data_IF_419450407435
#
_entry.id   IF_419450407435
#
_cell.length_a   1.000
_cell.length_b   1.000
_cell.length_c   1.000
_cell.angle_alpha   90.00
_cell.angle_beta   90.00
_cell.angle_gamma   90.00
#
_symmetry.space_group_name_H-M   'P 1'
#
loop_
_entity.id
_entity.type
_entity.pdbx_description
1 polymer ?
#
# COMPACT_ATOMS: atom_id res chain seq x y z
N UNK A 1 -24.10 -2.77 -13.71
CA UNK A 1 -24.27 -1.17 -13.36
C UNK A 1 -23.47 -0.67 -12.44
N UNK A 2 -21.82 -1.12 -12.48
CA UNK A 2 -21.22 -0.48 -11.01
C UNK A 2 -19.61 -0.97 -11.51
N UNK A 3 -19.59 -0.99 -12.97
CA UNK A 3 -18.27 -1.32 -13.92
C UNK A 3 -17.67 -0.04 -14.42
N UNK A 4 -18.42 0.61 -14.95
CA UNK A 4 -18.22 1.44 -16.12
C UNK A 4 -17.65 2.63 -15.58
N UNK A 5 -17.73 2.98 -13.75
CA UNK A 5 -17.41 4.21 -13.68
C UNK A 5 -16.13 4.49 -13.06
N UNK A 6 -15.45 3.63 -13.00
CA UNK A 6 -13.93 3.34 -12.46
C UNK A 6 -12.81 3.81 -13.34
N UNK A 7 -12.83 4.10 -14.77
CA UNK A 7 -12.14 3.87 -15.68
C UNK A 7 -11.75 5.51 -16.40
N UNK A 8 -11.67 6.53 -15.53
CA UNK A 8 -11.61 8.02 -15.85
C UNK A 8 -10.44 8.04 -16.24
N UNK A 9 -9.50 8.47 -16.81
CA UNK A 9 -8.29 9.32 -17.79
C UNK A 9 -8.56 10.78 -16.84
N UNK A 10 -7.82 10.93 -15.68
CA UNK A 10 -8.40 12.38 -15.66
C UNK A 10 -6.84 13.23 -15.61
N UNK A 11 -7.34 13.82 -16.22
CA UNK A 11 -6.43 15.19 -16.40
C UNK A 11 -6.71 16.61 -15.84
N UNK A 12 -6.29 16.58 -14.53
CA UNK A 12 -6.47 18.22 -14.22
C UNK A 12 -4.84 19.03 -13.76
N UNK A 13 -4.86 20.30 -14.47
CA UNK A 13 -3.63 21.12 -15.48
C UNK A 13 -4.03 21.97 -14.33
N UNK A 14 -3.19 22.89 -13.35
CA UNK A 14 -3.50 23.70 -12.23
C UNK A 14 -2.39 25.15 -13.03
N UNK A 15 -2.86 25.92 -13.77
CA UNK A 15 -2.01 26.82 -14.39
C UNK A 15 -1.80 28.41 -13.29
N UNK A 16 -0.59 28.64 -12.87
CA UNK A 16 -0.89 29.69 -11.85
C UNK A 16 -1.24 31.00 -12.95
N UNK A 17 -1.04 31.22 -13.65
CA UNK A 17 -1.65 32.37 -15.21
C UNK A 17 -2.62 32.59 -14.93
N UNK A 18 -3.88 31.75 -14.62
CA UNK A 18 -5.30 31.92 -14.77
C UNK A 18 -5.67 32.17 -13.14
N UNK A 19 -5.12 32.43 -12.52
CA UNK A 19 -5.89 32.39 -11.08
C UNK A 19 -5.10 33.53 -10.56
N UNK A 20 -6.82 34.06 -9.73
CA UNK A 20 -6.33 35.84 -9.22
C UNK A 20 -6.02 35.96 -7.94
N UNK A 21 -6.26 34.69 -6.94
CA UNK A 21 -4.69 34.93 -5.67
C UNK A 21 -4.35 33.19 -6.07
N UNK A 22 -2.93 33.23 -6.26
CA UNK A 22 -2.38 32.26 -6.60
C UNK A 22 -1.98 31.25 -5.72
N UNK A 23 -1.91 31.41 -4.15
CA UNK A 23 -2.11 30.64 -2.94
C UNK A 23 -3.25 30.04 -2.88
N UNK A 24 -4.38 30.58 -2.41
CA UNK A 24 -6.08 30.32 -2.65
C UNK A 24 -5.98 29.21 -3.44
N UNK A 25 -5.61 29.18 -4.90
CA UNK A 25 -5.98 28.57 -5.89
C UNK A 25 -5.51 27.39 -6.11
N UNK A 26 -3.70 27.17 -5.65
CA UNK A 26 -3.34 26.28 -5.71
C UNK A 26 -3.80 25.26 -4.23
N UNK A 27 -4.00 25.82 -2.86
CA UNK A 27 -4.75 25.21 -1.70
C UNK A 27 -6.21 24.41 -2.06
N UNK A 28 -6.66 24.91 -3.35
CA UNK A 28 -7.99 24.48 -3.58
C UNK A 28 -8.14 23.38 -4.78
N UNK A 29 -6.83 23.59 -5.31
CA UNK A 29 -6.59 22.54 -6.67
C UNK A 29 -6.16 21.32 -6.18
N UNK A 30 -5.42 21.14 -5.10
CA UNK A 30 -4.98 20.62 -4.06
C UNK A 30 -6.25 19.67 -3.21
N UNK A 31 -7.16 20.66 -2.57
CA UNK A 31 -8.06 20.40 -1.88
C UNK A 31 -9.12 19.17 -2.93
N UNK A 32 -9.14 19.55 -4.23
CA UNK A 32 -9.80 18.93 -5.19
C UNK A 32 -9.38 17.99 -5.68
N UNK A 33 -7.68 17.65 -5.71
CA UNK A 33 -7.02 16.58 -6.04
C UNK A 33 -7.36 15.33 -4.52
N UNK A 34 -7.04 15.56 -3.61
CA UNK A 34 -7.11 15.13 -2.47
C UNK A 34 -8.94 14.50 -2.16
N UNK A 35 -9.90 15.38 -2.57
CA UNK A 35 -10.93 14.80 -2.37
C UNK A 35 -11.58 13.44 -3.33
N UNK A 36 -10.65 14.28 -4.73
CA UNK A 36 -10.73 12.56 -5.72
C UNK A 36 -9.79 11.70 -5.41
N UNK A 37 -8.64 11.90 -4.96
CA UNK A 37 -8.12 10.60 -4.43
C UNK A 37 -8.80 9.81 -2.97
N UNK A 38 -9.02 8.93 -2.92
CA UNK A 38 -9.90 8.57 -1.99
C UNK A 38 -8.82 8.31 -0.71
N UNK A 39 -7.54 8.02 -1.47
CA UNK A 39 -6.49 6.67 -0.76
C UNK A 39 -5.38 7.99 -0.07
N UNK A 40 -5.76 9.38 -1.09
CA UNK A 40 -4.22 10.23 -0.38
C UNK A 40 -4.31 11.47 -0.02
N UNK A 41 -4.14 12.54 1.04
CA UNK A 41 -4.44 13.15 1.71
C UNK A 41 -2.91 14.37 1.08
N UNK A 42 -3.11 14.96 -0.30
CA UNK A 42 -1.97 16.24 -0.30
C UNK A 42 -2.26 17.04 0.79
N UNK A 43 -0.84 16.81 1.49
CA UNK A 43 -1.10 18.33 2.86
C UNK A 43 0.08 18.67 2.50
N UNK A 44 0.13 20.18 3.10
CA UNK A 44 1.38 20.59 2.55
C UNK A 44 2.31 20.69 1.55
N UNK A 45 1.61 21.08 0.31
CA UNK A 45 1.92 21.06 -0.76
C UNK A 45 2.82 22.62 -1.33
N UNK A 46 3.91 22.97 -1.21
CA UNK A 46 4.47 24.62 -1.67
C UNK A 46 5.47 24.54 -2.67
N UNK A 47 5.09 25.30 -3.71
CA UNK A 47 5.90 25.38 -5.24
C UNK A 47 6.81 26.74 -4.35
N UNK A 48 8.16 25.90 -4.66
CA UNK A 48 9.57 27.05 -4.00
C UNK A 48 9.55 28.10 -5.03
N UNK A 49 9.00 28.48 -6.08
CA UNK A 49 8.93 29.42 -6.88
C UNK A 49 7.67 29.80 -7.53
N UNK A 50 7.07 31.17 -6.44
CA UNK A 50 5.56 31.93 -6.72
C UNK A 50 5.04 32.24 -7.94
N UNK A 51 5.86 32.75 -9.20
CA UNK A 51 6.01 33.27 -9.96
C UNK A 51 4.97 32.72 -11.61
N UNK A 52 5.46 31.46 -11.82
CA UNK A 52 4.45 30.65 -12.74
C UNK A 52 5.04 29.02 -12.14
N UNK A 53 4.14 28.14 -11.76
CA UNK A 53 3.98 26.86 -11.58
C UNK A 53 2.96 26.28 -12.06
N UNK A 54 3.49 25.20 -12.82
CA UNK A 54 2.83 23.81 -13.10
C UNK A 54 2.76 22.54 -12.76
N UNK A 55 1.65 22.24 -12.82
CA UNK A 55 1.31 20.95 -11.97
C UNK A 55 0.06 19.89 -12.57
N UNK A 56 1.21 18.81 -13.16
CA UNK A 56 -0.12 17.96 -14.04
C UNK A 56 -0.40 16.48 -13.17
N UNK A 57 -1.17 15.72 -13.05
CA UNK A 57 -1.52 15.06 -12.84
C UNK A 57 -2.37 13.57 -13.63
N UNK A 58 -1.95 12.87 -14.26
CA UNK A 58 -2.84 11.66 -14.71
C UNK A 58 -2.83 10.69 -13.56
N UNK A 59 -4.44 10.17 -14.06
CA UNK A 59 -4.17 9.13 -12.67
C UNK A 59 -4.98 7.55 -13.63
N UNK A 60 -4.37 6.71 -13.64
CA UNK A 60 -4.71 5.37 -14.03
C UNK A 60 -5.08 4.26 -12.81
N UNK A 61 -6.60 3.96 -13.28
CA UNK A 61 -7.12 3.10 -11.74
C UNK A 61 -7.24 1.52 -12.39
N UNK A 62 -6.34 0.51 -12.40
CA UNK A 62 -6.58 -0.78 -12.25
C UNK A 62 -7.03 -1.46 -10.54
N UNK A 63 -7.17 -3.31 -11.39
CA UNK A 63 -7.34 -4.21 -10.29
C UNK A 63 -6.39 -3.92 -9.80
N UNK A 64 -4.64 -3.71 -9.93
CA UNK A 64 -3.83 -4.02 -9.31
C UNK A 64 -3.33 -2.53 -8.50
N UNK A 65 -3.85 -1.43 -8.26
CA UNK A 65 -3.74 -0.04 -7.76
C UNK A 65 -4.28 0.80 -8.76
N UNK A 66 -3.30 1.95 -7.81
CA UNK A 66 -3.81 3.06 -8.14
C UNK A 66 -2.76 3.84 -8.52
N UNK A 67 -2.54 4.41 -9.84
CA UNK A 67 -1.39 5.20 -10.33
C UNK A 67 -1.71 6.60 -10.56
N UNK A 68 -0.57 7.47 -10.73
CA UNK A 68 -0.52 8.47 -10.20
C UNK A 68 0.71 9.18 -11.22
N UNK A 69 0.57 9.55 -12.23
CA UNK A 69 1.82 10.36 -12.85
C UNK A 69 1.85 11.89 -12.01
N UNK A 70 2.55 12.13 -11.99
CA UNK A 70 3.06 13.78 -11.27
C UNK A 70 3.87 14.02 -12.44
N UNK A 71 3.75 15.28 -13.16
CA UNK A 71 4.53 16.30 -13.49
C UNK A 71 4.48 17.63 -12.65
N UNK A 72 5.61 18.11 -12.43
CA UNK A 72 5.61 19.65 -11.82
C UNK A 72 6.64 20.51 -11.94
N UNK A 73 6.85 21.32 -11.48
CA UNK A 73 7.81 22.20 -11.09
C UNK A 73 8.42 21.99 -9.93
N UNK A 74 9.18 22.68 -9.33
CA UNK A 74 9.80 22.62 -8.15
C UNK A 74 8.96 22.72 -7.31
N UNK A 75 8.64 21.86 -6.51
CA UNK A 75 7.85 21.96 -5.08
C UNK A 75 8.54 20.86 -4.16
N UNK A 76 7.60 20.76 -3.06
CA UNK A 76 7.37 19.91 -1.99
C UNK A 76 5.99 19.36 -1.78
N UNK A 77 5.40 18.05 -1.91
CA UNK A 77 4.91 17.19 -2.03
C UNK A 77 4.79 16.01 -0.57
N UNK A 78 3.51 16.67 0.07
CA UNK A 78 3.47 15.78 1.44
C UNK A 78 2.35 14.94 1.44
N UNK A 79 2.55 13.71 1.06
CA UNK A 79 1.88 12.55 1.06
C UNK A 79 2.02 11.68 2.20
N UNK A 80 0.32 11.59 2.54
CA UNK A 80 -0.23 10.80 3.58
C UNK A 80 -1.68 10.04 3.20
N UNK A 81 -1.38 8.92 3.59
CA UNK A 81 -2.34 7.87 3.05
C UNK A 81 -3.66 7.93 4.01
N UNK A 82 -4.82 7.72 4.01
CA UNK A 82 -5.99 7.85 4.22
C UNK A 82 -6.55 6.51 5.05
N UNK A 83 -6.29 6.31 6.09
CA UNK A 83 -6.16 5.01 6.84
C UNK A 83 -7.42 3.62 6.70
N UNK A 84 -8.45 5.01 6.60
CA UNK A 84 -10.02 4.31 6.18
C UNK A 84 -10.16 3.58 5.17
N UNK A 85 -9.76 3.50 4.41
CA UNK A 85 -9.93 2.80 2.55
C UNK A 85 -9.05 1.74 2.22
N UNK A 86 -7.93 1.36 2.89
CA UNK A 86 -7.16 0.52 2.41
C UNK A 86 -7.37 -0.64 3.40
N UNK A 87 -8.45 -1.39 2.51
CA UNK A 87 -9.15 -2.68 3.39
C UNK A 87 -7.78 -3.80 3.01
N UNK A 88 -6.70 -3.22 2.36
CA UNK A 88 -5.87 -4.43 2.09
C UNK A 88 -4.46 -3.60 2.91
N UNK A 89 -3.39 -4.43 2.77
CA UNK A 89 -1.66 -3.74 3.63
C UNK A 89 -1.72 -3.66 1.86
N UNK A 90 -0.89 -1.90 1.54
CA UNK A 90 -0.89 -1.58 0.36
C UNK A 90 0.60 -0.79 0.45
N UNK A 91 1.12 -0.47 -0.65
CA UNK A 91 3.08 -0.39 -0.44
C UNK A 91 2.71 1.15 -1.49
N UNK A 92 3.03 2.03 -1.19
CA UNK A 92 3.85 3.13 -2.49
C UNK A 92 4.71 3.07 -2.87
N UNK A 93 4.69 2.51 -4.31
CA UNK A 93 5.77 2.70 -5.84
C UNK A 93 5.72 3.96 -6.06
N UNK A 94 7.39 4.16 -6.21
CA UNK A 94 7.77 5.78 -6.43
C UNK A 94 8.54 6.12 -7.62
N UNK A 95 8.52 5.89 -8.51
CA UNK A 95 9.58 5.86 -9.26
C UNK A 95 10.01 7.32 -10.28
N UNK A 96 11.09 7.70 -10.44
CA UNK A 96 11.39 8.92 -10.85
C UNK A 96 11.60 8.71 -12.74
N UNK A 97 11.23 9.31 -12.95
CA UNK A 97 11.26 9.43 -14.56
C UNK A 97 12.04 10.50 -15.34
N UNK A 98 12.22 11.75 -14.50
CA UNK A 98 13.11 12.99 -14.66
C UNK A 98 13.17 13.66 -13.73
N UNK A 99 13.81 14.62 -13.47
CA UNK A 99 14.73 15.23 -12.38
C UNK A 99 15.24 14.99 -11.21
N UNK A 100 15.33 15.02 -9.73
CA UNK A 100 15.99 15.00 -8.87
C UNK A 100 15.08 15.13 -8.02
N UNK A 101 14.82 13.79 -7.23
CA UNK A 101 14.10 14.38 -5.90
C UNK A 101 14.80 14.18 -4.09
N UNK A 102 14.25 14.22 -3.64
CA UNK A 102 14.70 14.03 -1.87
C UNK A 102 13.13 13.07 -1.45
N UNK A 103 13.26 12.07 -0.65
CA UNK A 103 12.28 11.62 0.04
C UNK A 103 12.68 11.56 1.59
N UNK A 104 11.50 12.07 2.53
CA UNK A 104 11.80 11.94 3.74
C UNK A 104 10.78 10.94 3.86
N UNK A 105 11.54 10.01 4.59
CA UNK A 105 11.45 8.83 5.19
C UNK A 105 10.93 8.69 6.53
N UNK A 106 9.90 8.23 7.10
CA UNK A 106 9.85 8.22 8.89
C UNK A 106 10.84 7.95 9.39
N UNK A 107 11.13 8.02 10.87
CA UNK A 107 11.94 7.21 11.47
C UNK A 107 13.52 7.32 11.11
N UNK A 108 13.67 7.64 9.52
CA UNK A 108 15.34 7.55 9.45
C UNK A 108 15.86 9.25 9.56
N UNK A 109 16.95 9.37 10.06
CA UNK A 109 17.70 10.82 10.10
C UNK A 109 17.99 11.56 8.55
N UNK A 110 18.30 10.47 7.59
CA UNK A 110 18.58 10.65 6.47
C UNK A 110 17.45 10.77 5.09
N UNK A 111 17.34 12.26 4.37
CA UNK A 111 16.71 11.59 3.41
C UNK A 111 17.22 10.79 1.83
N UNK A 112 15.99 10.31 1.24
CA UNK A 112 16.25 9.31 0.64
C UNK A 112 17.04 9.99 -0.68
N UNK A 113 17.52 10.59 -1.71
CA UNK A 113 17.77 10.51 -3.03
C UNK A 113 17.27 9.74 -4.55
N UNK A 114 15.97 10.28 -4.92
CA UNK A 114 15.55 9.58 -6.13
C UNK A 114 16.16 10.33 -7.29
N UNK A 115 17.05 9.45 -7.89
CA UNK A 115 17.95 10.26 -9.06
C UNK A 115 17.17 9.68 -10.20
N UNK A 116 16.67 10.01 -11.59
CA UNK A 116 16.04 9.46 -12.60
C UNK A 116 16.61 8.11 -12.83
N UNK A 117 15.24 7.14 -13.36
CA UNK A 117 15.02 5.78 -13.44
C UNK A 117 15.17 4.91 -12.35
N UNK A 118 15.42 5.78 -10.93
CA UNK A 118 15.40 5.40 -9.69
C UNK A 118 14.13 4.53 -9.02
N UNK A 119 13.97 4.08 -7.95
CA UNK A 119 12.37 3.76 -7.51
C UNK A 119 12.59 3.14 -6.29
N UNK A 120 11.91 3.45 -5.16
CA UNK A 120 11.31 2.81 -4.26
C UNK A 120 10.07 2.60 -3.90
N UNK A 121 10.02 1.49 -2.55
CA UNK A 121 8.57 1.16 -2.00
C UNK A 121 8.83 1.70 -0.29
N UNK A 122 7.63 1.99 -0.28
CA UNK A 122 7.31 2.88 0.60
C UNK A 122 6.27 1.97 1.74
N UNK A 123 6.18 1.83 2.96
CA UNK A 123 4.93 1.71 4.10
C UNK A 123 3.85 2.33 3.60
N UNK A 124 2.60 2.29 3.04
CA UNK A 124 1.69 3.42 2.47
C UNK A 124 0.94 3.64 3.76
N UNK A 125 0.86 2.96 5.27
CA UNK A 125 0.58 3.73 6.30
C UNK A 125 1.41 4.82 7.36
N UNK A 126 2.37 5.32 6.72
CA UNK A 126 3.61 5.93 6.75
C UNK A 126 3.20 7.27 6.09
N UNK A 127 3.01 8.48 6.97
CA UNK A 127 3.62 9.90 5.84
C UNK A 127 5.02 10.19 5.36
N UNK A 128 4.79 10.46 3.97
CA UNK A 128 6.18 10.74 3.21
C UNK A 128 5.93 12.34 2.65
N UNK A 129 6.96 12.96 2.49
CA UNK A 129 7.68 13.72 1.97
C UNK A 129 8.19 14.12 0.81
N UNK A 130 7.90 14.35 -0.19
CA UNK A 130 8.93 14.68 -1.41
C UNK A 130 9.63 16.00 -1.89
N UNK A 131 10.72 16.26 -1.88
CA UNK A 131 11.02 17.85 -2.19
C UNK A 131 11.95 17.62 -3.62
N UNK A 132 11.11 18.02 -4.62
CA UNK A 132 11.69 18.78 -5.59
C UNK A 132 12.31 19.65 -6.09
N UNK A 133 13.40 20.16 -6.10
CA UNK A 133 14.38 21.71 -6.35
C UNK A 133 14.26 22.11 -7.81
N UNK A 134 13.54 21.26 -8.59
CA UNK A 134 13.62 21.02 -10.29
C UNK A 134 12.23 20.47 -10.60
N UNK A 135 11.99 20.55 -11.75
CA UNK A 135 11.28 20.33 -12.96
C UNK A 135 11.09 18.53 -12.17
N UNK A 136 9.86 17.98 -12.00
CA UNK A 136 9.77 16.70 -11.46
C UNK A 136 8.87 15.77 -12.69
N UNK A 137 8.84 14.91 -12.96
CA UNK A 137 8.31 13.76 -13.41
C UNK A 137 8.57 12.14 -12.94
N UNK A 138 7.63 12.09 -11.91
CA UNK A 138 7.14 11.09 -11.15
C UNK A 138 5.94 10.21 -11.05
N UNK A 139 5.86 8.60 -11.21
CA UNK A 139 5.13 7.85 -11.04
C UNK A 139 4.95 7.38 -9.49
N UNK A 140 3.89 7.66 -8.86
CA UNK A 140 3.33 7.40 -7.43
C UNK A 140 2.32 6.36 -8.27
N UNK A 141 2.57 4.94 -7.20
CA UNK A 141 1.39 3.79 -7.74
C UNK A 141 1.17 3.30 -6.22
N UNK A 142 0.02 3.29 -5.42
CA UNK A 142 -0.76 2.61 -4.44
C UNK A 142 -0.98 1.34 -4.65
N UNK A 143 0.12 -0.01 -4.39
CA UNK A 143 0.14 -0.99 -4.88
C UNK A 143 -0.32 -1.42 -4.01
N UNK A 144 -1.50 -2.89 -4.33
CA UNK A 144 -1.69 -4.22 -2.93
C UNK A 144 -0.69 -5.21 -2.79
N UNK A 145 -0.09 -5.00 -1.74
CA UNK A 145 0.45 -5.77 -1.06
C UNK A 145 0.73 -7.20 -1.44
N UNK A 146 -0.69 -8.03 -1.82
CA UNK A 146 -0.87 -9.24 -2.51
C UNK A 146 -0.67 -9.77 -3.19
N UNK A 147 -0.46 -8.42 -4.01
CA UNK A 147 -0.40 -8.37 -5.33
C UNK A 147 0.86 -8.40 -5.96
N UNK A 148 2.28 -7.53 -4.79
CA UNK A 148 3.48 -7.67 -4.87
C UNK A 148 4.05 -9.23 -4.09
N UNK A 149 3.14 -9.82 -3.63
CA UNK A 149 3.77 -11.20 -3.22
C UNK A 149 2.98 -12.00 -3.80
N UNK A 150 2.48 -12.03 -5.02
CA UNK A 150 2.14 -12.85 -5.86
C UNK A 150 3.25 -13.02 -7.18
N UNK A 151 3.76 -11.30 -7.42
CA UNK A 151 4.96 -11.21 -8.60
C UNK A 151 5.92 -11.38 -7.77
N UNK A 152 6.14 -11.59 -6.62
CA UNK A 152 7.56 -11.52 -5.81
C UNK A 152 7.61 -12.39 -5.17
N UNK A 153 8.23 -13.05 -5.12
CA UNK A 153 8.15 -14.03 -4.28
C UNK A 153 9.05 -14.02 -2.69
N UNK A 154 9.66 -12.48 -2.50
CA UNK A 154 11.19 -12.10 -1.61
C UNK A 154 10.14 -10.75 -1.17
N UNK A 155 8.94 -10.07 -1.33
CA UNK A 155 9.03 -9.15 -0.97
C UNK A 155 8.97 -9.31 0.91
N UNK A 156 9.32 -8.27 1.20
CA UNK A 156 9.56 -8.40 2.69
C UNK A 156 9.89 -6.62 3.42
N UNK A 157 9.61 -6.47 4.35
CA UNK A 157 9.88 -5.23 4.95
C UNK A 157 11.27 -4.70 5.00
N UNK A 158 12.56 -5.91 4.70
CA UNK A 158 14.03 -4.87 4.15
C UNK A 158 13.97 -4.51 2.85
N UNK A 159 12.88 -4.45 1.88
CA UNK A 159 13.23 -3.79 0.65
C UNK A 159 12.43 -2.58 0.52
N UNK A 160 11.29 -2.43 1.82
CA UNK A 160 10.87 -1.34 2.28
C UNK A 160 11.82 -0.17 2.60
N UNK A 161 11.54 1.53 2.10
CA UNK A 161 12.70 2.52 1.93
C UNK A 161 13.40 2.41 1.14
N UNK A 162 13.91 1.36 0.51
CA UNK A 162 15.12 0.60 -0.39
C UNK A 162 15.15 1.75 -1.74
N UNK A 163 16.44 2.76 -2.05
CA UNK A 163 16.53 2.82 -3.04
C UNK A 163 16.96 2.25 -3.96
N UNK A 164 16.16 1.81 -4.89
CA UNK A 164 16.52 0.97 -6.07
C UNK A 164 17.07 1.87 -7.39
N UNK A 165 18.67 1.74 -7.89
CA UNK A 165 18.91 2.39 -8.96
C UNK A 165 19.11 2.18 -10.01
N UNK A 166 19.23 2.50 -11.21
CA UNK A 166 19.87 1.90 -12.71
C UNK A 166 21.69 1.23 -12.66
N UNK A 167 21.98 1.05 -11.35
CA UNK A 167 23.74 0.27 -11.28
C UNK A 167 23.45 -1.24 -11.38
N UNK A 168 22.13 -1.22 -10.97
CA UNK A 168 22.19 -2.89 -11.30
C UNK A 168 21.21 -3.18 -12.72
N UNK A 169 21.84 -3.91 -13.57
CA UNK A 169 21.24 -4.19 -15.27
C UNK A 169 20.09 -5.15 -14.89
N UNK A 170 19.34 -5.18 -13.82
CA UNK A 170 17.93 -5.41 -13.33
C UNK A 170 16.77 -4.33 -13.07
N UNK A 171 17.58 -3.61 -12.36
CA UNK A 171 16.90 -2.33 -11.96
C UNK A 171 16.64 -1.48 -13.07
N UNK A 172 18.20 -1.16 -14.20
CA UNK A 172 18.06 -0.78 -15.47
C UNK A 172 16.81 -0.87 -16.28
N UNK A 173 17.49 -2.61 -16.24
CA UNK A 173 15.91 -2.98 -17.89
C UNK A 173 14.40 -2.44 -16.86
N UNK A 174 13.93 -3.31 -15.37
CA UNK A 174 13.08 -2.60 -14.90
C UNK A 174 12.55 -0.90 -15.54
N UNK A 175 13.37 -0.13 -15.11
CA UNK A 175 13.66 1.31 -15.16
C UNK A 175 13.16 1.38 -16.79
N UNK A 176 13.82 0.71 -17.55
CA UNK A 176 13.49 1.10 -18.88
C UNK A 176 12.06 0.92 -19.24
N UNK A 177 11.73 -0.70 -19.23
CA UNK A 177 10.75 -1.04 -19.42
C UNK A 177 9.13 -0.06 -18.54
N UNK A 178 9.16 0.20 -17.73
CA UNK A 178 8.44 1.13 -17.03
C UNK A 178 8.45 2.57 -17.61
N UNK A 179 9.66 2.97 -18.18
CA UNK A 179 9.62 4.22 -18.84
C UNK A 179 9.00 4.51 -20.25
N UNK A 180 9.38 3.56 -21.00
CA UNK A 180 8.90 3.39 -22.17
C UNK A 180 7.20 3.27 -22.08
N UNK A 181 6.78 2.02 -21.20
CA UNK A 181 5.47 1.90 -21.13
C UNK A 181 4.97 3.43 -20.74
N UNK A 182 4.53 3.64 -20.08
CA UNK A 182 3.94 4.99 -19.14
C UNK A 182 4.42 6.05 -20.07
N UNK A 183 5.34 6.23 -21.38
CA UNK A 183 5.47 7.00 -22.10
C UNK A 183 4.32 6.90 -23.38
N UNK A 184 4.08 5.24 -23.91
CA UNK A 184 2.98 5.15 -24.76
C UNK A 184 1.40 4.57 -24.09
N UNK A 185 1.78 4.27 -22.64
CA UNK A 185 0.32 3.73 -22.65
C UNK A 185 -0.91 4.22 -22.64
N UNK A 186 -0.73 5.76 -22.91
CA UNK A 186 -2.05 6.62 -23.51
C UNK A 186 -2.21 6.63 -25.52
N UNK A 187 -1.88 5.73 -25.76
CA UNK A 187 -1.69 5.14 -26.98
C UNK A 187 -2.48 4.03 -26.96
N UNK A 188 -2.79 3.07 -26.45
CA UNK A 188 -2.87 1.84 -25.88
C UNK A 188 -5.13 2.09 -25.74
N UNK A 189 -5.47 0.60 -25.95
CA UNK A 189 -6.99 1.41 -25.84
C UNK A 189 -7.04 0.83 -24.18
N UNK A 190 -7.92 1.37 -23.02
CA UNK A 190 -8.22 1.40 -21.88
C UNK A 190 -7.89 0.10 -21.13
N UNK A 191 -8.80 -1.02 -21.89
CA UNK A 191 -9.08 -2.41 -21.38
C UNK A 191 -7.46 -2.91 -21.45
N UNK A 192 -6.70 -2.62 -22.26
CA UNK A 192 -5.03 -3.35 -22.59
C UNK A 192 -4.50 -2.78 -21.46
N UNK A 193 -4.53 -1.54 -20.67
CA UNK A 193 -3.85 -0.83 -19.60
C UNK A 193 -3.53 -1.40 -18.49
N UNK A 194 -4.35 -2.47 -18.12
CA UNK A 194 -4.42 -3.29 -16.57
C UNK A 194 -3.56 -4.42 -17.13
N UNK A 195 -3.03 -5.22 -18.38
CA UNK A 195 -2.80 -6.23 -18.78
C UNK A 195 -1.16 -5.94 -18.91
N UNK A 196 -0.89 -4.38 -19.58
CA UNK A 196 0.77 -3.79 -19.73
C UNK A 196 1.17 -3.69 -18.54
N UNK A 197 0.08 -3.17 -17.11
CA UNK A 197 0.62 -2.75 -15.97
C UNK A 197 1.34 -4.13 -15.22
N UNK A 198 0.23 -5.00 -15.50
CA UNK A 198 0.30 -6.10 -14.68
C UNK A 198 1.74 -6.96 -15.60
N UNK A 199 2.00 -7.09 -16.70
CA UNK A 199 2.99 -7.51 -17.34
C UNK A 199 4.13 -7.17 -16.69
N UNK A 200 4.26 -5.48 -16.47
CA UNK A 200 5.28 -4.49 -16.09
C UNK A 200 6.14 -5.18 -14.87
N UNK A 201 4.93 -5.20 -13.80
CA UNK A 201 5.24 -5.79 -12.60
C UNK A 201 5.87 -7.01 -12.42
N UNK A 202 5.45 -7.98 -13.01
CA UNK A 202 5.62 -9.60 -13.44
C UNK A 202 8.02 -9.21 -12.94
N UNK A 203 8.17 -8.07 -14.09
CA UNK A 203 9.59 -8.05 -13.99
C UNK A 203 9.92 -7.35 -12.73
N UNK A 204 9.34 -7.74 -11.55
CA UNK A 204 10.27 -7.03 -10.72
C UNK A 204 10.81 -8.64 -9.65
N UNK A 205 10.28 -9.68 -10.05
CA UNK A 205 11.20 -10.77 -9.52
C UNK A 205 12.54 -10.85 -10.20
N UNK A 206 13.06 -10.34 -10.90
CA UNK A 206 14.36 -10.23 -11.41
C UNK A 206 15.32 -9.14 -10.28
N UNK A 207 14.18 -8.09 -10.19
CA UNK A 207 15.04 -6.83 -9.56
C UNK A 207 15.23 -7.30 -8.07
N UNK A 208 14.29 -7.98 -7.37
CA UNK A 208 14.11 -8.59 -5.83
C UNK A 208 14.96 -9.52 -5.59
N UNK A 209 15.41 -10.56 -6.80
CA UNK A 209 15.96 -11.86 -6.51
C UNK A 209 17.46 -12.12 -7.01
N UNK A 210 17.83 -10.54 -7.71
CA UNK A 210 19.29 -10.50 -7.86
C UNK A 210 20.28 -10.21 -6.63
N UNK A 211 19.53 -8.98 -5.44
CA UNK A 211 19.91 -9.33 -4.36
C UNK A 211 20.14 -10.26 -3.44
N UNK A 212 19.77 -11.10 -3.66
CA UNK A 212 20.27 -12.66 -2.70
C UNK A 212 21.32 -12.83 -3.17
N UNK A 213 21.74 -13.00 -4.56
CA UNK A 213 22.90 -12.97 -4.81
C UNK A 213 24.27 -12.24 -4.08
N UNK A 214 23.78 -10.72 -3.95
CA UNK A 214 24.85 -9.74 -3.35
C UNK A 214 24.81 -9.73 -2.24
N UNK A 215 23.76 -9.73 -1.38
CA UNK A 215 23.71 -10.39 0.13
C UNK A 215 23.74 -11.60 0.29
N UNK A 216 24.71 -12.17 1.13
CA UNK A 216 24.71 -13.17 1.72
C UNK A 216 23.81 -13.07 2.94
N UNK A 217 22.57 -12.57 2.56
CA UNK A 217 21.62 -12.04 3.65
C UNK A 217 21.13 -13.09 3.68
N UNK A 218 21.17 -13.89 5.45
CA UNK A 218 20.26 -14.58 6.22
C UNK A 218 19.12 -15.23 5.20
N UNK A 219 19.41 -16.27 4.57
CA UNK A 219 18.38 -17.16 4.27
C UNK A 219 16.52 -16.96 5.01
N UNK A 220 16.22 -16.15 4.27
CA UNK A 220 14.99 -16.08 5.47
C UNK A 220 14.28 -17.67 5.14
N UNK A 221 14.54 -18.06 6.75
CA UNK A 221 14.13 -19.08 6.75
C UNK A 221 13.13 -19.87 6.35
N UNK A 222 12.55 -20.97 5.29
CA UNK A 222 12.04 -21.82 4.78
C UNK A 222 10.78 -21.42 5.41
N UNK A 223 10.68 -21.65 6.89
CA UNK A 223 9.25 -21.51 7.95
C UNK A 223 9.01 -20.28 8.10
N UNK A 224 9.46 -19.24 7.59
CA UNK A 224 9.56 -17.33 7.77
C UNK A 224 8.61 -17.51 6.50
N UNK A 225 9.21 -17.62 5.47
CA UNK A 225 8.26 -17.48 4.05
C UNK A 225 6.83 -18.21 4.15
N UNK A 226 7.43 -19.51 4.65
CA UNK A 226 5.81 -20.23 4.87
C UNK A 226 4.83 -19.73 5.70
N UNK A 227 4.95 -18.94 7.19
CA UNK A 227 4.64 -18.10 7.77
C UNK A 227 3.88 -16.99 7.08
N UNK A 228 4.94 -16.56 6.50
CA UNK A 228 4.01 -15.06 5.65
C UNK A 228 3.04 -15.63 4.81
N UNK A 229 3.24 -16.51 4.10
CA UNK A 229 2.11 -17.51 3.40
C UNK A 229 1.14 -17.84 3.87
N UNK A 230 0.76 -18.68 4.80
CA UNK A 230 0.04 -18.41 5.78
C UNK A 230 -0.62 -17.37 6.65
N UNK A 231 -0.12 -16.36 6.71
CA UNK A 231 -1.07 -14.92 7.59
C UNK A 231 -1.40 -14.50 6.54
N UNK A 232 -0.78 -14.69 5.47
CA UNK A 232 -1.85 -14.30 3.84
C UNK A 232 -3.14 -15.18 3.96
N UNK A 233 -3.45 -16.14 3.69
CA UNK A 233 -4.42 -16.90 3.86
C UNK A 233 -5.53 -16.98 5.19
N UNK A 234 -5.12 -16.64 5.95
CA UNK A 234 -5.75 -16.19 7.61
C UNK A 234 -6.40 -14.52 7.08
N UNK A 235 -5.59 -13.73 6.71
CA UNK A 235 -6.00 -12.65 6.41
C UNK A 235 -7.23 -12.71 5.28
N UNK A 236 -7.10 -13.21 4.29
CA UNK A 236 -8.22 -13.91 2.98
C UNK A 236 -9.12 -14.39 3.85
N UNK A 237 -8.98 -15.60 4.38
CA UNK A 237 -10.26 -16.21 4.66
C UNK A 237 -10.55 -16.16 6.31
N UNK A 238 -10.60 -15.32 7.22
CA UNK A 238 -10.35 -14.93 8.43
C UNK A 238 -12.26 -15.18 9.07
N UNK A 239 -12.76 -14.45 7.70
CA UNK A 239 -14.14 -14.20 8.10
C UNK A 239 -14.75 -16.05 8.16
N UNK A 240 -14.30 -17.34 7.82
CA UNK A 240 -14.84 -18.15 7.38
C UNK A 240 -14.73 -18.93 8.84
N UNK A 241 -15.95 -19.15 9.80
CA UNK A 241 -16.19 -19.66 11.14
C UNK A 241 -15.34 -20.62 11.53
N UNK A 242 -15.21 -21.86 10.41
CA UNK A 242 -14.56 -23.49 10.63
C UNK A 242 -13.57 -23.14 9.58
N UNK A 243 -12.78 -22.26 9.18
CA UNK A 243 -11.35 -22.32 8.94
C UNK A 243 -10.46 -23.30 9.83
N UNK A 244 -9.98 -23.90 9.50
CA UNK A 244 -9.28 -25.63 10.13
C UNK A 244 -7.82 -25.04 9.42
N UNK A 245 -6.22 -25.00 10.45
CA UNK A 245 -5.51 -24.98 9.82
C UNK A 245 -5.08 -26.34 9.27
N UNK A 246 -6.03 -27.44 8.59
CA UNK A 246 -6.18 -28.14 7.45
C UNK A 246 -6.06 -27.67 6.20
N UNK A 247 -7.16 -26.71 6.22
CA UNK A 247 -7.62 -26.34 4.90
C UNK A 247 -6.63 -25.14 4.51
N UNK A 248 -5.97 -24.36 4.95
CA UNK A 248 -4.85 -23.74 5.36
C UNK A 248 -3.73 -24.12 4.28
N UNK A 249 -3.31 -25.58 5.17
CA UNK A 249 -2.34 -26.63 4.91
C UNK A 249 -2.46 -26.83 3.06
N UNK A 250 -3.54 -27.48 3.30
CA UNK A 250 -4.52 -28.33 1.74
C UNK A 250 -4.00 -27.12 0.66
N UNK A 251 -4.53 -25.81 0.64
CA UNK A 251 -4.43 -24.87 -0.02
C UNK A 251 -2.86 -24.12 -0.53
N UNK A 252 -2.05 -24.35 0.28
CA UNK A 252 -0.73 -24.03 0.33
C UNK A 252 0.63 -25.27 -0.13
N UNK A 253 0.04 -26.76 -0.01
CA UNK A 253 0.50 -27.57 -0.53
C UNK A 253 1.62 -28.15 0.25
N UNK A 254 1.31 -27.77 1.78
CA UNK A 254 1.81 -28.14 2.83
C UNK A 254 0.97 -29.22 3.82
N UNK A 255 2.25 -30.25 4.60
CA UNK A 255 1.59 -30.62 6.28
C UNK A 255 0.94 -29.90 7.19
N UNK A 256 -0.07 -30.25 7.82
CA UNK A 256 -0.24 -28.85 8.98
C UNK A 256 1.21 -29.16 10.11
N UNK A 257 1.84 -30.57 10.03
CA UNK A 257 3.22 -30.14 10.95
C UNK A 257 3.82 -28.72 10.08
N UNK A 258 4.38 -28.95 9.05
CA UNK A 258 5.59 -27.85 8.53
C UNK A 258 5.02 -26.70 8.62
N UNK A 259 2.98 -26.36 8.44
CA UNK A 259 2.93 -25.00 9.13
C UNK A 259 2.96 -24.62 10.15
N UNK A 260 2.53 -25.78 11.35
CA UNK A 260 2.62 -25.82 12.70
C UNK A 260 4.17 -25.71 12.86
N UNK A 261 5.23 -25.85 12.59
CA UNK A 261 6.56 -25.63 12.81
C UNK A 261 7.24 -24.21 12.63
N UNK A 262 6.50 -23.51 10.89
CA UNK A 262 6.79 -21.95 10.98
C UNK A 262 6.43 -21.02 12.21
N UNK A 263 5.19 -21.70 12.35
CA UNK A 263 4.31 -20.55 13.51
C UNK A 263 5.73 -21.10 14.87
N UNK A 264 6.10 -22.20 15.46
CA UNK A 264 6.65 -22.28 16.53
C UNK A 264 7.98 -22.11 16.56
N UNK A 265 8.57 -21.55 15.24
CA UNK A 265 10.01 -20.97 15.03
C UNK A 265 10.20 -19.90 15.13
N UNK A 266 8.89 -19.36 15.26
CA UNK A 266 8.33 -17.17 15.57
C UNK A 266 7.84 -17.18 16.97
N UNK A 267 8.00 -18.03 17.49
CA UNK A 267 7.54 -17.75 18.82
C UNK A 267 5.66 -18.38 19.55
N UNK A 268 4.62 -18.57 18.25
CA UNK A 268 3.36 -18.86 18.25
C UNK A 268 3.27 -20.17 17.82
N UNK A 269 1.29 -19.81 17.33
CA UNK A 269 1.11 -20.91 17.36
C UNK A 269 0.14 -20.48 15.74
N UNK A 270 -0.32 -21.36 14.76
CA UNK A 270 -1.17 -20.64 13.46
C UNK A 270 -2.47 -20.48 13.88
N UNK A 271 -3.30 -21.29 14.96
CA UNK A 271 -4.74 -21.06 15.65
C UNK A 271 -4.53 -19.63 16.85
N UNK A 272 -3.39 -18.97 17.32
CA UNK A 272 -3.44 -17.92 17.99
C UNK A 272 -3.21 -16.68 16.86
N UNK A 273 -2.33 -17.19 15.55
CA UNK A 273 -2.59 -15.83 15.20
C UNK A 273 -3.69 -16.09 14.29
N UNK A 274 -4.44 -16.62 13.83
CA UNK A 274 -5.97 -16.93 13.38
C UNK A 274 -6.78 -16.00 14.35
N UNK A 275 -6.96 -16.21 15.76
CA UNK A 275 -7.32 -15.87 16.47
C UNK A 275 -7.10 -14.41 16.76
N UNK A 276 -5.61 -13.98 17.04
CA UNK A 276 -5.28 -12.27 17.18
C UNK A 276 -5.96 -11.67 16.06
N UNK A 277 -5.56 -12.27 14.94
CA UNK A 277 -6.00 -11.21 12.78
C UNK A 277 -7.72 -10.99 13.56
N UNK A 278 -8.27 -12.27 13.97
CA UNK A 278 -9.97 -11.98 13.88
C UNK A 278 -10.33 -10.65 15.06
N UNK A 279 -9.42 -10.95 16.03
CA UNK A 279 -9.66 -10.03 17.08
C UNK A 279 -9.41 -8.62 17.13
N UNK A 280 -8.36 -7.83 16.29
CA UNK A 280 -7.87 -7.33 15.84
C UNK A 280 -8.48 -6.79 14.56
N UNK A 281 -9.24 -7.32 13.96
CA UNK A 281 -10.62 -7.10 12.59
C UNK A 281 -11.61 -6.51 13.41
N UNK A 282 -11.65 -7.87 14.57
CA UNK A 282 -13.16 -6.93 15.18
C UNK A 282 -13.19 -5.62 16.18
N UNK A 283 -11.21 -5.28 16.74
CA UNK A 283 -11.26 -3.84 17.51
C UNK A 283 -11.50 -2.59 16.88
N UNK A 284 -11.14 -3.20 15.17
CA UNK A 284 -11.22 -2.15 14.05
C UNK A 284 -12.99 -1.51 14.49
N UNK A 285 -13.18 -2.72 13.63
CA UNK A 285 -14.63 -2.51 13.46
C UNK A 285 -15.50 -2.00 14.69
N UNK A 286 -15.71 -1.83 15.85
CA UNK A 286 -16.40 -1.48 17.04
C UNK A 286 -15.77 -0.03 17.47
N UNK A 287 -14.45 0.33 16.76
CA UNK A 287 -14.23 1.73 16.79
C UNK A 287 -14.60 2.62 15.63
N UNK A 288 -14.68 1.85 14.47
CA UNK A 288 -15.41 2.88 13.57
C UNK A 288 -16.68 3.39 13.25
N UNK A 289 -16.66 4.61 13.28
CA UNK A 289 -17.97 5.05 13.00
C UNK A 289 -18.98 4.69 12.02
N UNK A 290 -18.41 4.12 11.14
CA UNK A 290 -19.42 3.55 10.10
C UNK A 290 -20.06 1.99 10.30
N UNK A 291 -19.17 1.73 11.49
CA UNK A 291 -20.25 0.54 11.93
C UNK A 291 -21.02 0.65 13.39
N UNK A 292 -21.01 1.60 13.55
CA UNK A 292 -21.89 1.89 15.00
C UNK A 292 -22.95 1.24 15.31
N UNK A 293 -23.50 1.62 13.42
CA UNK A 293 -24.85 0.96 13.38
C UNK A 293 -25.21 -0.92 13.61
N UNK A 294 -24.23 -1.48 13.76
CA UNK A 294 -23.51 -3.49 13.88
C UNK A 294 -23.90 -3.50 15.17
N UNK A 295 -24.71 -4.41 15.81
CA UNK A 295 -24.76 -4.98 16.69
C UNK A 295 -22.76 -6.20 17.41
N UNK A 296 -23.06 -5.74 18.59
CA UNK A 296 -21.44 -6.95 19.04
C UNK A 296 -21.63 -8.35 17.91
N UNK A 297 -23.17 -8.59 18.42
CA UNK A 297 -23.19 -10.27 17.71
C UNK A 297 -22.81 -10.27 15.96
N UNK A 298 -23.15 -8.82 15.73
CA UNK A 298 -22.57 -9.09 13.83
C UNK A 298 -21.39 -8.84 13.64
N UNK A 299 -20.75 -8.09 14.55
CA UNK A 299 -19.17 -7.99 14.23
C UNK A 299 -18.24 -9.10 14.66
N UNK A 300 -18.95 -10.33 15.84
CA UNK A 300 -18.68 -11.49 16.28
C UNK A 300 -18.45 -12.42 14.90
N UNK A 301 -19.81 -12.07 14.18
CA UNK A 301 -19.82 -13.03 12.78
C UNK A 301 -18.98 -12.51 12.02
N UNK A 302 -18.83 -11.30 11.50
CA UNK A 302 -18.21 -11.08 10.56
C UNK A 302 -16.61 -11.14 10.51
N UNK A 303 -16.53 -11.41 11.89
CA UNK A 303 -14.71 -11.37 11.90
C UNK A 303 -14.51 -12.97 11.98
N UNK A 304 -15.56 -13.57 11.92
CA UNK A 304 -15.39 -15.68 11.83
C UNK A 304 -15.26 -16.37 13.26
N UNK A 305 -15.87 -15.70 14.26
CA UNK A 305 -16.07 -16.03 15.61
C UNK A 305 -17.62 -16.65 15.16
N UNK A 306 -17.65 -18.06 16.01
CA UNK A 306 -19.08 -18.73 15.87
C UNK A 306 -19.85 -18.95 17.23
N UNK A 307 -19.50 -17.78 18.25
CA UNK A 307 -19.68 -18.30 19.46
C UNK A 307 -19.12 -16.48 19.99
N UNK A 308 -20.41 -15.84 20.35
CA UNK A 308 -20.20 -14.73 20.82
C UNK A 308 -19.48 -14.62 22.38
N UNK A 309 -20.10 -15.27 23.39
CA UNK A 309 -19.42 -15.51 24.73
C UNK A 309 -17.65 -15.78 24.47
N UNK A 310 -17.90 -16.69 23.69
CA UNK A 310 -15.90 -17.04 23.56
C UNK A 310 -15.50 -15.95 23.19
N UNK A 311 -15.72 -15.30 21.86
CA UNK A 311 -15.36 -13.54 21.62
C UNK A 311 -15.26 -12.67 22.37
N UNK A 312 -16.27 -12.42 23.84
CA UNK A 312 -16.24 -11.31 24.41
C UNK A 312 -15.07 -11.78 25.55
N UNK A 313 -15.11 -12.99 25.95
CA UNK A 313 -13.99 -13.55 26.61
C UNK A 313 -12.69 -13.60 26.23
N UNK A 314 -12.34 -13.89 25.00
CA UNK A 314 -10.91 -14.13 24.67
C UNK A 314 -10.29 -12.45 24.19
N UNK A 315 -11.73 -11.28 23.83
CA UNK A 315 -11.25 -9.72 23.63
C UNK A 315 -11.02 -9.40 24.96
N UNK A 316 -11.57 -9.48 25.47
CA UNK A 316 -11.35 -9.12 27.03
C UNK A 316 -9.89 -10.07 27.80
N UNK A 317 -9.55 -10.45 26.68
CA UNK A 317 -8.14 -11.13 27.52
C UNK A 317 -6.81 -10.70 26.82
N UNK A 318 -7.53 -10.09 25.54
CA UNK A 318 -6.26 -9.34 25.00
C UNK A 318 -6.60 -7.51 24.99
N UNK A 319 -7.28 -7.25 25.14
CA UNK A 319 -7.33 -5.92 25.07
C UNK A 319 -7.79 -5.13 26.77
N UNK A 320 -8.00 -5.96 27.47
CA UNK A 320 -8.51 -5.96 28.73
C UNK A 320 -9.64 -5.01 29.29
N UNK A 321 -10.64 -5.05 27.97
CA UNK A 321 -11.98 -4.32 28.03
C UNK A 321 -13.01 -5.56 27.36
N UNK A 322 -14.52 -5.05 27.54
CA UNK A 322 -15.39 -6.26 26.88
C UNK A 322 -15.53 -5.31 25.54
N UNK A 323 -16.11 -5.80 24.45
CA UNK A 323 -16.40 -5.77 23.15
C UNK A 323 -17.18 -4.49 23.04
N UNK A 324 -17.84 -4.12 24.30
CA UNK A 324 -19.36 -3.20 24.39
C UNK A 324 -18.36 -2.01 25.10
N UNK A 325 -17.43 -2.14 25.75
CA UNK A 325 -16.98 -0.73 26.58
C UNK A 325 -16.05 -0.08 25.75
N UNK A 326 -14.78 -1.18 24.79
CA UNK A 326 -14.19 -0.52 23.52
C UNK A 326 -15.33 0.31 22.34
N UNK A 327 -16.26 0.52 22.53
CA UNK A 327 -17.43 0.68 21.71
C UNK A 327 -17.27 2.08 22.09
N UNK A 328 -17.37 1.98 23.06
CA UNK A 328 -18.13 3.56 24.02
C UNK A 328 -16.57 3.97 24.44
N UNK A 329 -15.50 3.99 24.27
CA UNK A 329 -14.41 4.39 24.86
C UNK A 329 -13.83 5.94 23.54
N UNK A 330 -14.10 5.56 22.53
CA UNK A 330 -14.15 6.59 22.11
C UNK A 330 -15.00 7.72 21.33
N UNK A 331 -16.29 7.64 22.20
CA UNK A 331 -17.24 8.66 22.38
C UNK A 331 -17.13 10.07 23.47
N UNK A 332 -15.96 9.75 24.08
CA UNK A 332 -15.29 10.83 25.42
C UNK A 332 -13.93 11.49 25.07
N UNK A 333 -13.62 11.83 23.80
CA UNK A 333 -12.32 12.09 23.38
C UNK A 333 -12.81 13.49 22.38
#
# INVERSE_FOLDING_TARGET
MYEESNRRLYQDNWDSSKATNKRDGFSNFLERLSNQFFFFNLQNCYPFKAKAFNFKVTQERTSLGLFLRITSDACQLSLQSKPFELRQKSQFFIFNFSGKCEIDLPGKAETAELTPDAFIFCDSNNSLTLRAFQKLDILLALVNEDYLLTHTTYWNSQLEEQVFTKKNPSHKLFASILNTTFKFLHTLPLEEHELVIDGIFSFLRPVFNERRLLTQVQLTHPLEVLKQKVDRVIERRFREKNLKLSDIAQELGVSVRYLSEAYKHAGTTASKALMQYRLQRANVMLREGHCQGMSVGEICSRTGFACLSHFSRVFKEEYGLTPTEARTEEVLV
#
